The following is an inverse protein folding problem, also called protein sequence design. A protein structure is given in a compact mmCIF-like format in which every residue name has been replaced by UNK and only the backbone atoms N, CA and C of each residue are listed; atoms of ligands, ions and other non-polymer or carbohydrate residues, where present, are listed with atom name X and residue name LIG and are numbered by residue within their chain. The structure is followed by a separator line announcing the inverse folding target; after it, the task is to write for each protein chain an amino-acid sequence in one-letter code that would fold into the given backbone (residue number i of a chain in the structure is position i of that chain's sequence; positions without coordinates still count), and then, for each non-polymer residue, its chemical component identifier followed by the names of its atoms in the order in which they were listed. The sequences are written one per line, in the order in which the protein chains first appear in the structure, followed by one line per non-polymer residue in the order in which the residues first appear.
data_IF_034341894734
#
_entry.id   IF_034341894734
#
_cell.length_a   1.000
_cell.length_b   1.000
_cell.length_c   1.000
_cell.angle_alpha   90.00
_cell.angle_beta   90.00
_cell.angle_gamma   90.00
#
_symmetry.space_group_name_H-M   'P 1'
#
loop_
_entity.id
_entity.type
_entity.pdbx_description
1 polymer ?
#
# COMPACT_ATOMS: atom_id res chain seq x y z
N UNK A 1 17.19 -2.05 16.40
CA UNK A 1 18.19 -1.45 16.04
C UNK A 1 18.42 -0.05 15.52
N UNK A 2 19.82 0.14 15.24
CA UNK A 2 20.08 1.39 15.53
C UNK A 2 19.72 1.98 13.62
N UNK A 3 18.85 3.33 13.27
CA UNK A 3 18.34 3.08 11.87
C UNK A 3 19.30 4.52 11.54
N UNK A 4 19.88 4.66 10.02
CA UNK A 4 20.58 5.78 9.12
C UNK A 4 20.38 7.10 9.65
N UNK A 5 20.99 8.21 10.18
CA UNK A 5 20.90 9.51 10.62
C UNK A 5 20.08 9.79 9.38
N UNK A 6 20.31 9.91 8.45
CA UNK A 6 19.75 10.80 7.03
C UNK A 6 18.09 10.41 6.95
N UNK A 7 17.77 8.84 6.92
CA UNK A 7 16.56 8.60 7.35
C UNK A 7 15.77 9.14 8.15
N UNK A 8 16.14 9.69 9.82
CA UNK A 8 15.64 10.16 11.05
C UNK A 8 15.04 11.99 10.57
N UNK A 9 16.33 12.33 10.13
CA UNK A 9 16.31 13.58 9.44
C UNK A 9 15.18 13.77 8.57
N UNK A 10 15.22 12.80 7.25
CA UNK A 10 13.98 12.47 6.81
C UNK A 10 12.72 12.35 6.86
N UNK A 11 12.43 11.20 8.11
CA UNK A 11 10.97 10.88 8.81
C UNK A 11 10.62 12.09 9.43
N UNK A 12 11.53 12.91 10.42
CA UNK A 12 11.26 14.14 11.31
C UNK A 12 10.85 15.20 10.44
N UNK A 13 11.40 15.20 9.11
CA UNK A 13 10.95 16.67 8.54
C UNK A 13 9.48 16.70 7.77
N UNK A 14 9.33 14.91 7.05
CA UNK A 14 8.57 14.98 6.37
C UNK A 14 7.32 14.31 7.13
N UNK A 15 7.46 13.42 7.90
CA UNK A 15 6.78 12.32 8.51
C UNK A 15 6.05 11.45 7.87
N UNK A 16 5.00 10.25 7.73
CA UNK A 16 4.84 9.21 7.33
C UNK A 16 4.19 9.90 5.74
N UNK A 17 4.74 9.10 4.71
CA UNK A 17 3.97 10.15 3.00
C UNK A 17 5.01 9.17 1.97
N UNK A 18 4.03 9.75 1.03
CA UNK A 18 5.55 8.97 -0.55
C UNK A 18 5.59 9.91 -1.25
N UNK A 19 6.85 9.70 -2.03
CA UNK A 19 7.14 10.70 -2.71
C UNK A 19 6.55 10.12 -4.44
N UNK A 20 6.27 11.12 -5.02
CA UNK A 20 5.09 11.11 -6.19
C UNK A 20 4.33 9.66 -6.54
N UNK A 21 3.53 9.84 -5.14
CA UNK A 21 2.46 9.06 -4.84
C UNK A 21 2.87 7.77 -5.06
N UNK A 22 4.26 7.15 -5.23
CA UNK A 22 4.63 6.10 -5.78
C UNK A 22 5.52 5.77 -4.71
N UNK A 23 6.46 5.75 -4.33
CA UNK A 23 7.52 5.67 -3.14
C UNK A 23 7.31 5.80 -1.81
N UNK A 24 6.67 4.80 -1.04
CA UNK A 24 6.49 4.40 0.24
C UNK A 24 7.33 4.38 1.34
N UNK A 25 7.80 5.78 1.98
CA UNK A 25 8.50 5.39 3.07
C UNK A 25 7.83 4.60 4.46
N UNK A 26 8.61 3.56 4.62
CA UNK A 26 7.82 2.99 5.94
C UNK A 26 8.29 4.20 7.12
N UNK A 27 7.45 4.39 7.87
CA UNK A 27 7.47 5.44 9.55
C UNK A 27 7.33 4.48 10.28
N UNK A 28 7.69 4.77 11.38
CA UNK A 28 7.83 4.31 13.06
C UNK A 28 6.11 4.80 13.19
N UNK A 29 5.61 6.25 12.52
CA UNK A 29 3.90 6.80 12.74
C UNK A 29 3.35 5.85 11.62
N UNK A 30 3.72 4.84 11.00
CA UNK A 30 2.71 4.46 9.19
C UNK A 30 1.45 4.64 9.92
N UNK A 31 0.47 5.23 9.00
CA UNK A 31 -1.14 5.60 9.22
C UNK A 31 -1.62 3.59 9.02
N UNK A 32 -0.89 2.70 8.04
CA UNK A 32 -1.32 1.14 8.53
C UNK A 32 0.05 0.33 8.25
N UNK A 33 -0.63 -0.81 9.18
CA UNK A 33 0.58 -2.16 9.12
C UNK A 33 1.52 -2.04 7.96
N UNK A 34 1.07 -1.59 6.65
CA UNK A 34 1.63 -1.89 5.36
C UNK A 34 3.11 -0.99 5.31
N UNK A 35 2.93 0.42 6.34
CA UNK A 35 3.75 1.32 6.13
C UNK A 35 4.56 1.87 7.36
N UNK A 36 4.17 0.92 8.37
CA UNK A 36 4.68 0.79 9.75
C UNK A 36 6.22 0.17 9.85
N UNK A 37 7.41 1.17 9.92
CA UNK A 37 8.65 0.63 10.04
C UNK A 37 9.09 -0.60 11.29
N UNK A 38 8.22 0.07 12.38
CA UNK A 38 8.29 -1.06 13.88
C UNK A 38 6.94 -1.74 13.82
N UNK A 39 5.84 -2.15 12.68
CA UNK A 39 5.41 -2.90 12.57
C UNK A 39 5.14 -4.31 12.13
N UNK A 40 4.60 -5.29 11.56
CA UNK A 40 4.80 -6.89 11.30
C UNK A 40 5.60 -6.90 10.18
N UNK A 41 4.91 -6.07 8.89
CA UNK A 41 5.42 -6.08 7.66
C UNK A 41 7.11 -6.22 7.23
N UNK A 42 8.24 -5.28 8.38
CA UNK A 42 9.50 -5.43 7.63
C UNK A 42 9.66 -7.09 7.79
N UNK A 43 9.17 -7.40 8.98
CA UNK A 43 9.59 -9.06 9.05
C UNK A 43 8.60 -9.83 8.64
N UNK A 44 7.31 -9.98 8.12
CA UNK A 44 6.90 -10.65 7.57
C UNK A 44 7.68 -10.68 5.67
N UNK A 45 8.28 -9.60 5.01
CA UNK A 45 9.14 -9.79 4.21
C UNK A 45 10.33 -10.19 3.92
N UNK A 46 10.99 -10.28 4.76
CA UNK A 46 12.35 -10.68 5.60
C UNK A 46 11.64 -12.62 5.07
N UNK A 47 10.88 -13.01 6.36
CA UNK A 47 10.57 -14.28 6.30
C UNK A 47 9.87 -14.94 4.91
N UNK A 48 9.73 -13.75 3.93
CA UNK A 48 9.22 -14.06 2.63
C UNK A 48 10.71 -14.36 1.76
N UNK A 49 11.76 -13.35 1.90
CA UNK A 49 13.40 -13.65 1.60
C UNK A 49 13.70 -14.71 1.78
N UNK A 50 13.92 -15.17 3.23
CA UNK A 50 14.44 -16.13 3.74
C UNK A 50 13.82 -17.66 3.08
N UNK A 51 12.68 -17.48 2.94
CA UNK A 51 11.78 -19.10 1.76
C UNK A 51 13.05 -18.97 0.70
N UNK A 52 12.82 -17.71 -0.04
CA UNK A 52 13.07 -17.49 -1.28
C UNK A 52 14.55 -18.38 -1.59
N UNK A 53 15.10 -17.44 -0.58
CA UNK A 53 16.97 -17.66 -0.25
C UNK A 53 17.25 -19.08 -0.44
N UNK A 54 16.21 -19.82 0.88
CA UNK A 54 16.45 -21.33 1.39
C UNK A 54 16.18 -22.06 -0.12
N UNK A 55 15.32 -21.84 -0.76
CA UNK A 55 14.39 -22.88 -1.82
C UNK A 55 15.22 -22.47 -3.10
N UNK A 56 15.72 -21.49 -3.35
CA UNK A 56 16.64 -21.32 -4.36
C UNK A 56 15.84 -20.61 -5.74
N UNK A 57 14.40 -20.47 -5.38
CA UNK A 57 13.81 -19.79 -6.58
C UNK A 57 13.82 -18.89 -6.69
N UNK A 58 14.19 -17.73 -6.05
CA UNK A 58 14.89 -16.63 -6.56
C UNK A 58 16.00 -16.01 -5.69
N UNK A 59 17.40 -15.95 -7.07
CA UNK A 59 18.25 -15.16 -6.01
C UNK A 59 18.04 -13.70 -5.09
N UNK A 60 18.54 -14.23 -3.94
CA UNK A 60 18.32 -12.91 -3.02
C UNK A 60 20.12 -12.71 -2.75
N UNK A 61 20.21 -11.34 -3.33
CA UNK A 61 21.53 -10.94 -3.37
C UNK A 61 22.14 -10.76 -2.22
N UNK A 62 22.03 -10.75 -1.11
CA UNK A 62 22.41 -10.33 0.24
C UNK A 62 21.63 -11.38 1.10
N UNK A 63 21.94 -12.17 2.27
CA UNK A 63 21.49 -12.55 3.81
C UNK A 63 19.78 -11.89 3.45
N UNK A 64 19.23 -12.70 3.91
CA UNK A 64 18.18 -11.99 4.32
C UNK A 64 18.05 -11.06 5.31
N UNK A 65 18.76 -11.76 6.25
CA UNK A 65 19.28 -11.41 7.45
C UNK A 65 19.49 -9.84 7.67
N UNK A 66 20.50 -9.42 6.61
CA UNK A 66 21.12 -8.13 6.37
C UNK A 66 19.99 -7.20 5.25
N UNK A 67 18.86 -7.62 5.13
CA UNK A 67 18.24 -6.94 4.65
C UNK A 67 16.90 -6.49 5.26
N UNK A 68 16.88 -4.94 5.26
CA UNK A 68 15.71 -4.03 6.33
C UNK A 68 15.37 -3.90 5.21
N UNK A 69 13.75 -3.66 4.96
CA UNK A 69 12.75 -2.99 4.46
C UNK A 69 12.49 -1.70 4.95
N UNK A 70 12.32 -1.02 4.11
CA UNK A 70 12.09 0.72 4.59
C UNK A 70 11.52 0.97 3.76
N UNK A 71 10.87 0.60 2.61
CA UNK A 71 9.91 1.29 1.52
C UNK A 71 9.17 0.19 0.90
N UNK A 72 8.12 0.99 -0.09
CA UNK A 72 7.67 0.21 -1.30
C UNK A 72 7.58 0.73 -2.08
N UNK A 73 6.82 0.60 -2.85
CA UNK A 73 5.98 1.00 -4.34
C UNK A 73 4.82 0.38 -4.56
N UNK A 74 3.75 1.48 -5.34
CA UNK A 74 2.57 0.64 -5.81
C UNK A 74 2.80 -0.30 -6.78
N UNK A 75 3.63 -0.98 -7.27
CA UNK A 75 4.08 -1.77 -8.56
C UNK A 75 4.08 -3.27 -7.49
N UNK A 76 4.79 -2.62 -6.66
CA UNK A 76 5.23 -3.67 -5.31
C UNK A 76 6.62 -4.27 -5.36
N UNK A 77 7.15 -3.86 -5.65
CA UNK A 77 8.85 -3.31 -5.43
C UNK A 77 8.99 -3.01 -3.34
N UNK A 78 9.87 -3.79 -3.07
CA UNK A 78 10.17 -3.18 -1.31
C UNK A 78 11.64 -2.99 -1.96
N UNK A 79 11.63 -1.38 -0.92
CA UNK A 79 12.71 -0.94 -0.67
C UNK A 79 13.55 -1.66 0.68
N UNK A 80 14.89 -1.56 0.59
CA UNK A 80 15.90 -2.35 1.50
C UNK A 80 17.31 -1.51 1.82
N UNK A 81 17.23 -1.06 3.38
CA UNK A 81 18.81 -1.18 4.03
C UNK A 81 19.70 -2.26 3.63
N UNK A 82 20.73 -2.17 3.00
CA UNK A 82 21.46 -3.24 3.24
C UNK A 82 22.58 -3.02 4.63
N UNK A 83 22.00 -3.57 5.36
CA UNK A 83 22.43 -3.27 6.78
C UNK A 83 23.71 -3.97 7.31
N UNK A 84 24.79 -4.29 6.50
CA UNK A 84 26.07 -4.28 6.31
C UNK A 84 27.09 -3.15 6.24
N UNK A 85 27.94 -2.86 7.20
CA UNK A 85 28.11 -3.56 8.43
C UNK A 85 27.09 -3.38 9.70
N UNK A 86 26.61 -4.27 10.47
CA UNK A 86 25.15 -3.78 11.43
C UNK A 86 25.35 -2.81 12.52
N UNK A 87 26.52 -2.58 12.42
CA UNK A 87 27.12 -1.43 13.39
C UNK A 87 26.92 -0.06 13.05
N UNK A 88 27.16 0.22 11.82
CA UNK A 88 27.39 1.39 11.11
C UNK A 88 25.99 1.51 10.57
N UNK A 89 25.11 2.35 10.84
CA UNK A 89 23.85 2.55 9.55
C UNK A 89 23.58 3.47 9.00
N UNK A 90 24.85 4.53 8.89
CA UNK A 90 25.54 5.30 8.28
C UNK A 90 25.47 5.38 6.73
N UNK A 91 26.31 4.01 6.37
CA UNK A 91 27.09 3.29 5.38
C UNK A 91 25.88 2.54 5.02
N UNK A 92 24.75 2.26 5.49
CA UNK A 92 23.99 1.14 5.21
C UNK A 92 23.38 1.83 3.19
N UNK A 93 23.42 0.99 2.25
CA UNK A 93 22.94 1.26 0.98
C UNK A 93 21.90 0.57 0.96
N UNK A 94 21.31 0.82 -0.14
CA UNK A 94 19.34 1.12 -0.72
C UNK A 94 20.16 -0.44 -2.07
N UNK A 95 18.86 -1.32 -1.55
CA UNK A 95 18.69 -2.27 -2.31
C UNK A 95 16.82 -2.23 -3.03
N UNK A 96 17.02 -2.56 -4.37
CA UNK A 96 15.36 -2.56 -4.54
C UNK A 96 15.35 -3.96 -5.04
N UNK A 97 14.19 -4.67 -5.08
CA UNK A 97 13.71 -6.01 -5.70
C UNK A 97 12.75 -5.82 -6.69
N UNK A 98 12.78 -6.47 -7.55
CA UNK A 98 11.46 -7.11 -8.90
C UNK A 98 10.07 -7.30 -8.07
N UNK A 99 9.26 -6.51 -8.35
CA UNK A 99 8.07 -7.04 -7.46
C UNK A 99 7.51 -8.52 -7.81
N UNK A 100 8.06 -8.91 -9.04
CA UNK A 100 7.49 -10.33 -9.53
C UNK A 100 9.13 -10.71 -10.49
N UNK A 101 10.35 -10.78 -9.79
CA UNK A 101 11.09 -11.45 -10.47
C UNK A 101 12.34 -11.46 -9.89
N UNK A 102 13.50 -12.00 -10.46
CA UNK A 102 14.48 -12.62 -9.91
C UNK A 102 15.56 -11.34 -9.55
N UNK A 103 15.24 -9.88 -10.02
CA UNK A 103 16.04 -9.05 -10.21
C UNK A 103 16.54 -8.08 -9.07
N UNK A 104 17.60 -7.72 -9.10
CA UNK A 104 17.84 -6.97 -7.95
C UNK A 104 18.74 -5.71 -8.66
N UNK A 105 18.11 -4.31 -7.92
CA UNK A 105 19.12 -3.29 -8.18
C UNK A 105 19.20 -3.11 -6.89
N UNK A 106 20.73 -1.95 -6.75
CA UNK A 106 21.63 -1.55 -5.67
C UNK A 106 22.16 -0.10 -5.80
N UNK A 107 22.23 0.62 -4.81
CA UNK A 107 22.94 2.17 -5.15
C UNK A 107 23.81 2.10 -3.55
N UNK A 108 24.66 2.95 -4.09
CA UNK A 108 25.69 2.67 -3.55
C UNK A 108 25.69 4.37 -2.43
N UNK A 109 24.60 4.43 -1.62
CA UNK A 109 24.68 5.76 -0.92
C UNK A 109 23.50 5.17 0.10
N UNK A 110 23.25 6.69 0.43
CA UNK A 110 22.11 6.57 1.61
C UNK A 110 20.76 6.59 0.65
N UNK A 111 19.84 6.32 2.00
CA UNK A 111 18.31 6.92 1.06
C UNK A 111 18.00 7.60 0.46
N UNK A 112 18.55 8.87 1.32
CA UNK A 112 18.16 10.36 0.86
C UNK A 112 18.87 10.97 -0.57
N UNK A 113 20.26 10.09 -0.30
CA UNK A 113 20.58 10.70 -1.57
C UNK A 113 19.98 9.65 -2.77
N UNK A 114 19.54 8.48 -2.50
CA UNK A 114 18.82 7.61 -3.44
C UNK A 114 17.61 8.36 -4.12
N UNK A 115 16.86 8.93 -3.20
CA UNK A 115 15.11 9.11 -2.87
C UNK A 115 16.09 10.72 -4.22
N UNK A 116 16.76 11.54 -3.81
CA UNK A 116 17.07 12.07 -4.66
C UNK A 116 17.71 12.53 -6.42
N UNK A 117 18.27 11.59 -6.36
CA UNK A 117 19.11 10.82 -7.33
C UNK A 117 17.69 10.39 -8.41
N UNK A 118 17.02 9.70 -7.89
CA UNK A 118 15.82 9.14 -8.83
C UNK A 118 14.76 9.99 -8.75
N UNK A 119 14.52 10.85 -8.03
CA UNK A 119 13.12 11.64 -8.21
C UNK A 119 14.21 13.09 -9.26
N UNK A 120 15.38 13.33 -8.92
CA UNK A 120 15.81 14.49 -10.32
C UNK A 120 16.66 13.47 -11.66
N UNK A 121 16.05 12.46 -11.79
CA UNK A 121 16.14 11.18 -12.90
C UNK A 121 17.90 10.83 -13.10
N UNK A 122 18.68 11.54 -12.39
CA UNK A 122 20.73 11.61 -12.02
C UNK A 122 20.42 9.45 -12.16
N UNK A 123 19.16 9.02 -11.49
CA UNK A 123 19.67 7.28 -11.15
C UNK A 123 18.08 7.02 -11.78
N UNK A 124 18.05 5.95 -12.97
CA UNK A 124 17.17 5.00 -13.31
C UNK A 124 17.10 3.92 -12.21
N UNK A 125 16.41 3.49 -11.75
CA UNK A 125 16.05 2.03 -11.04
C UNK A 125 14.80 1.46 -12.25
N UNK A 126 15.74 -0.01 -13.00
CA UNK A 126 15.03 -0.83 -14.11
C UNK A 126 13.82 -1.29 -13.94
N UNK A 127 13.75 -1.07 -12.16
CA UNK A 127 11.99 -1.53 -11.84
C UNK A 127 11.05 -0.57 -11.64
N UNK A 128 11.10 0.40 -11.91
CA UNK A 128 10.46 1.70 -11.83
C UNK A 128 10.03 2.28 -12.88
N UNK A 129 8.39 2.83 -13.00
CA UNK A 129 7.62 3.32 -14.38
C UNK A 129 8.95 4.55 -14.45
N UNK A 130 8.76 4.67 -16.45
CA UNK A 130 9.73 5.04 -16.48
C UNK A 130 8.67 7.07 -16.62
N UNK A 131 7.07 7.02 -16.57
CA UNK A 131 6.54 8.10 -16.19
C UNK A 131 6.80 8.31 -14.76
N UNK A 132 7.36 8.20 -14.06
CA UNK A 132 8.00 8.86 -12.66
C UNK A 132 8.01 10.11 -12.54
N UNK A 133 8.76 10.63 -13.24
CA UNK A 133 9.14 11.97 -13.53
C UNK A 133 8.33 12.53 -14.35
N UNK A 134 7.28 12.14 -15.19
CA UNK A 134 6.68 12.96 -15.79
C UNK A 134 6.04 14.07 -15.47
N UNK A 135 6.03 14.42 -14.08
CA UNK A 135 5.49 15.30 -13.20
C UNK A 135 6.82 16.04 -11.77
N UNK A 136 6.65 16.85 -11.85
CA UNK A 136 7.82 17.21 -10.89
C UNK A 136 7.70 16.54 -9.38
N UNK A 137 8.63 16.34 -8.84
CA UNK A 137 9.14 15.78 -7.69
C UNK A 137 7.96 16.05 -6.64
N UNK A 138 7.22 15.65 -5.60
CA UNK A 138 5.99 16.23 -4.84
C UNK A 138 6.17 14.79 -3.73
N UNK A 139 5.89 15.07 -2.52
CA UNK A 139 5.64 14.58 -1.30
C UNK A 139 4.33 14.85 -0.58
N UNK A 140 3.89 13.68 -0.74
CA UNK A 140 2.52 13.02 -0.17
C UNK A 140 2.19 12.82 0.72
N UNK A 141 1.99 13.46 2.17
CA UNK A 141 1.50 12.88 3.35
C UNK A 141 0.57 11.71 3.91
N UNK A 142 1.37 10.72 4.27
CA UNK A 142 0.14 10.11 4.78
C UNK A 142 -0.75 10.52 5.79
N UNK A 143 -2.23 10.36 6.02
CA UNK A 143 -3.02 10.86 6.54
C UNK A 143 -3.75 9.89 7.60
N UNK A 144 -3.79 10.01 9.11
CA UNK A 144 -4.86 8.79 8.80
C UNK A 144 -6.30 8.54 8.39
N UNK A 145 -6.56 7.94 7.43
CA UNK A 145 -7.64 8.15 6.98
C UNK A 145 -8.57 7.50 8.03
N UNK A 146 -9.26 8.37 8.84
CA UNK A 146 -10.47 8.00 9.74
C UNK A 146 -11.28 7.70 8.90
N UNK A 147 -11.07 6.41 7.73
CA UNK A 147 -12.33 6.08 7.05
C UNK A 147 -13.15 5.52 7.70
N UNK A 148 -14.15 6.14 8.58
CA UNK A 148 -15.35 5.60 8.46
C UNK A 148 -15.82 5.38 7.00
N UNK A 149 -16.77 4.70 6.12
CA UNK A 149 -17.52 4.60 4.90
C UNK A 149 -18.32 5.61 5.85
N UNK A 150 -18.31 6.59 5.46
CA UNK A 150 -19.68 7.86 5.42
C UNK A 150 -20.79 6.79 5.43
N UNK A 151 -21.76 6.32 6.34
CA UNK A 151 -22.68 5.84 5.95
C UNK A 151 -23.75 5.78 5.21
N UNK A 152 -24.03 5.45 4.17
CA UNK A 152 -24.99 5.86 3.03
C UNK A 152 -25.65 6.65 3.40
N UNK A 153 -26.28 7.80 3.43
CA UNK A 153 -26.80 8.81 3.52
C UNK A 153 -28.09 8.54 3.23
N UNK A 154 -29.32 8.45 4.89
CA UNK A 154 -30.13 7.83 4.86
C UNK A 154 -31.07 7.63 3.88
N UNK A 155 -30.84 5.80 3.54
CA UNK A 155 -31.61 4.98 2.79
C UNK A 155 -32.28 4.97 4.04
N UNK A 156 -33.63 5.33 4.13
CA UNK A 156 -35.17 5.21 5.01
C UNK A 156 -34.90 3.91 4.73
N UNK A 157 -34.96 2.86 5.72
CA UNK A 157 -35.18 1.53 5.67
C UNK A 157 -36.42 1.04 5.12
N UNK A 158 -36.76 0.97 3.19
CA UNK A 158 -37.79 1.02 2.49
C UNK A 158 -38.71 -0.11 3.18
N UNK A 159 -39.51 -0.47 3.94
CA UNK A 159 -40.38 -1.27 4.47
C UNK A 159 -40.38 -2.64 3.72
N UNK A 160 -39.79 -3.58 3.76
CA UNK A 160 -39.72 -4.66 2.69
C UNK A 160 -41.17 -5.70 3.31
N UNK A 161 -41.84 -5.24 4.45
CA UNK A 161 -43.01 -5.98 4.25
C UNK A 161 -44.14 -5.41 3.58
N UNK A 162 -44.01 -4.40 3.56
CA UNK A 162 -44.50 -3.19 2.68
C UNK A 162 -44.89 -3.38 1.00
N UNK A 163 -43.41 -3.83 0.78
CA UNK A 163 -43.03 -4.00 -0.93
C UNK A 163 -43.45 -5.44 -0.95
N UNK A 164 -43.62 -6.10 -0.35
CA UNK A 164 -44.15 -7.89 -0.31
C UNK A 164 -45.31 -8.45 -0.18
N UNK A 165 -46.11 -7.17 0.57
CA UNK A 165 -47.83 -6.85 0.67
C UNK A 165 -48.30 -6.51 -0.69
N UNK A 166 -47.74 -5.35 -0.89
CA UNK A 166 -47.92 -4.57 -2.46
C UNK A 166 -47.75 -5.64 -3.56
N UNK A 167 -46.87 -6.38 -3.84
CA UNK A 167 -46.04 -6.93 -4.98
C UNK A 167 -47.12 -8.25 -4.65
N UNK A 168 -47.12 -8.77 -3.92
CA UNK A 168 -48.40 -10.00 -3.50
C UNK A 168 -49.44 -9.83 -4.32
N UNK A 169 -50.41 -8.57 -4.09
CA UNK A 169 -51.18 -8.21 -4.03
C UNK A 169 -51.64 -7.90 -5.82
N UNK A 170 -50.29 -7.42 -6.47
CA UNK A 170 -50.46 -7.09 -7.96
C UNK A 170 -49.65 -8.36 -9.03
N UNK A 171 -49.88 -9.57 -7.81
CA UNK A 171 -49.29 -10.89 -8.86
C UNK A 171 -47.97 -11.14 -9.14
N UNK A 172 -47.24 -10.31 -8.73
CA UNK A 172 -45.66 -10.50 -8.42
C UNK A 172 -45.32 -11.86 -7.15
N UNK A 173 -44.70 -12.97 -7.59
CA UNK A 173 -43.73 -14.17 -6.90
C UNK A 173 -42.72 -13.42 -6.00
N UNK A 174 -42.51 -13.49 -4.63
CA UNK A 174 -41.97 -13.04 -4.16
C UNK A 174 -41.78 -13.49 -2.86
N UNK A 175 -40.11 -14.27 -2.22
CA UNK A 175 -39.86 -15.22 -1.28
C UNK A 175 -40.45 -14.39 0.56
N UNK A 176 -40.60 -15.09 1.12
CA UNK A 176 -41.53 -14.41 2.26
C UNK A 176 -40.24 -13.88 3.02
N UNK A 177 -39.05 -14.28 3.02
CA UNK A 177 -37.87 -13.42 3.87
C UNK A 177 -36.68 -13.44 3.21
N UNK A 178 -35.82 -12.46 3.05
CA UNK A 178 -34.90 -12.12 2.28
C UNK A 178 -34.54 -11.09 1.15
N UNK A 179 -33.52 -11.18 0.42
CA UNK A 179 -33.48 -9.71 -0.34
C UNK A 179 -35.13 -9.95 -1.75
N UNK A 180 -35.50 -8.34 -1.59
CA UNK A 180 -36.56 -8.44 -2.23
C UNK A 180 -35.89 -8.24 -4.09
N UNK A 181 -36.54 -9.13 -5.10
CA UNK A 181 -36.42 -9.25 -6.46
C UNK A 181 -36.24 -7.43 -6.58
N UNK A 182 -35.14 -7.21 -7.75
CA UNK A 182 -34.81 -5.59 -8.08
C UNK A 182 -36.19 -5.76 -9.27
N UNK A 183 -36.63 -6.34 -9.56
CA UNK A 183 -37.58 -6.22 -10.68
C UNK A 183 -39.13 -5.88 -9.33
N UNK A 184 -39.00 -6.30 -8.78
CA UNK A 184 -40.43 -6.05 -8.06
C UNK A 184 -40.08 -4.26 -7.29
N UNK A 185 -38.81 -4.09 -6.82
CA UNK A 185 -38.58 -2.97 -6.25
C UNK A 185 -39.15 -1.48 -7.26
N UNK A 186 -38.41 -2.04 -8.42
CA UNK A 186 -38.46 -1.28 -9.43
C UNK A 186 -39.93 -0.74 -9.39
N UNK A 187 -40.98 -1.65 -9.87
CA UNK A 187 -42.49 -1.58 -10.26
C UNK A 187 -43.12 -1.04 -9.11
N UNK A 188 -42.70 -1.65 -7.29
CA UNK A 188 -43.20 -0.81 -6.27
C UNK A 188 -42.54 1.12 -5.79
N UNK A 189 -41.25 1.62 -6.35
CA UNK A 189 -41.23 2.66 -6.79
C UNK A 189 -41.62 3.27 -7.86
N UNK A 190 -42.40 2.69 -8.74
CA UNK A 190 -42.98 3.80 -9.81
C UNK A 190 -44.52 3.95 -9.36
N UNK A 191 -44.94 2.69 -8.62
CA UNK A 191 -46.31 3.15 -8.49
C UNK A 191 -46.48 3.85 -6.76
N UNK A 192 -45.36 4.14 -6.29
CA UNK A 192 -45.51 4.97 -5.47
C UNK A 192 -44.78 6.23 -5.02
N UNK A 193 -43.82 6.82 -6.19
CA UNK A 193 -43.63 7.96 -6.27
C UNK A 193 -43.12 8.03 -7.97
N UNK A 194 -44.63 9.05 -8.06
CA UNK A 194 -44.74 9.78 -9.71
C UNK A 194 -43.93 10.47 -10.32
#
# INVERSE_FOLDING_TARGET
MPLPQDYKQLADRYGPGAFNDYLHLFHPNGVTEFVNLTGPMPGRIRAQLRKDYDQGTHPVPHDPDQLFACGSTDNGEYLFWITDPATDPDRWHIAVNEARGPRWFTYDGTLTAFLASVLSGQTQVPQFPHSLLDAPARFTPSRPTLWKPEPPRDVQPVDTAAIRAWARANGYDVPPRGRIPPAVREAWERAHHP
#
